data_IF_365722001009
#
_entry.id   IF_365722001009
#
_cell.length_a   1.000
_cell.length_b   1.000
_cell.length_c   1.000
_cell.angle_alpha   90.00
_cell.angle_beta   90.00
_cell.angle_gamma   90.00
#
_symmetry.space_group_name_H-M   'P 1'
#
loop_
_entity.id
_entity.type
_entity.pdbx_description
1 polymer ?
#
# COMPACT_ATOMS: atom_id res chain seq x y z
N UNK A 1 -20.27 -17.48 7.63
CA UNK A 1 -20.42 -16.17 7.68
C UNK A 1 -19.44 -15.05 6.77
N UNK A 2 -20.46 -15.30 5.43
CA UNK A 2 -20.05 -14.57 4.36
C UNK A 2 -19.39 -13.26 4.26
N UNK A 3 -18.41 -12.97 4.83
CA UNK A 3 -18.15 -11.49 5.39
C UNK A 3 -17.68 -10.84 3.43
N UNK A 4 -18.56 -10.00 3.28
CA UNK A 4 -18.32 -9.09 1.97
C UNK A 4 -17.26 -8.44 2.18
N UNK A 5 -16.14 -9.02 1.45
CA UNK A 5 -14.90 -7.89 2.00
C UNK A 5 -15.00 -6.66 0.46
N UNK A 6 -15.53 -5.60 1.57
CA UNK A 6 -15.45 -4.55 0.85
C UNK A 6 -13.97 -3.88 0.31
N UNK A 7 -13.83 -4.32 -1.08
CA UNK A 7 -12.73 -4.27 -1.60
C UNK A 7 -12.41 -2.67 -2.07
N UNK A 8 -12.43 -1.54 -1.39
CA UNK A 8 -12.49 -0.22 -0.77
C UNK A 8 -10.93 0.00 -1.56
N UNK A 9 -10.99 0.57 -2.51
CA UNK A 9 -9.46 1.85 -3.56
C UNK A 9 -9.62 2.66 -2.73
N UNK A 10 -8.50 2.84 -1.85
CA UNK A 10 -7.92 4.08 -1.23
C UNK A 10 -6.42 4.75 -1.91
N UNK A 11 -6.53 5.70 -2.18
CA UNK A 11 -5.39 6.79 -2.75
C UNK A 11 -4.93 7.93 -2.01
N UNK A 12 -3.75 8.14 -1.53
CA UNK A 12 -3.29 9.19 -1.36
C UNK A 12 -3.13 10.00 -2.78
N UNK A 13 -3.25 11.17 -2.80
CA UNK A 13 -2.69 12.22 -4.00
C UNK A 13 -2.88 13.50 -3.69
N UNK A 14 -2.31 14.13 -4.77
CA UNK A 14 -2.07 15.76 -4.72
C UNK A 14 -2.86 16.15 -6.09
N UNK A 15 -3.48 17.31 -5.81
CA UNK A 15 -4.16 18.26 -6.50
C UNK A 15 -3.44 19.77 -6.45
N UNK A 16 -3.50 19.94 -7.32
CA UNK A 16 -2.94 21.89 -7.63
C UNK A 16 -1.71 22.08 -5.97
N UNK A 17 -1.02 21.25 -5.99
CA UNK A 17 0.59 21.43 -5.05
C UNK A 17 -0.51 20.61 -3.21
N UNK A 18 -1.80 20.24 -3.15
CA UNK A 18 -2.53 20.23 -2.18
C UNK A 18 -2.58 18.39 -1.84
N UNK A 19 -1.67 17.99 -0.99
CA UNK A 19 -1.95 16.49 -1.00
C UNK A 19 -2.96 16.27 -0.31
N UNK A 20 -3.80 14.97 -0.58
CA UNK A 20 -5.34 14.45 0.28
C UNK A 20 -5.35 13.14 -0.08
N UNK A 21 -6.47 12.13 0.61
CA UNK A 21 -6.53 11.43 0.34
C UNK A 21 -8.21 10.57 -0.16
N UNK A 22 -8.50 9.73 -0.26
CA UNK A 22 -9.64 9.37 -0.52
C UNK A 22 -9.86 8.08 -1.32
N UNK A 23 -11.13 7.85 -2.13
CA UNK A 23 -11.70 6.59 -2.61
C UNK A 23 -11.74 6.68 -4.67
N UNK A 24 -11.41 5.89 -4.72
CA UNK A 24 -11.24 5.34 -6.22
C UNK A 24 -12.36 4.31 -6.76
N UNK A 25 -13.67 5.16 -7.36
CA UNK A 25 -14.16 5.02 -8.32
C UNK A 25 -14.28 4.53 -9.56
N UNK A 26 -13.82 3.62 -10.37
CA UNK A 26 -13.30 3.51 -11.78
C UNK A 26 -12.28 4.44 -11.99
N UNK A 27 -12.55 5.87 -12.75
CA UNK A 27 -11.90 7.13 -13.35
C UNK A 27 -11.95 8.00 -12.26
N UNK A 28 -12.55 7.97 -11.58
CA UNK A 28 -12.90 9.14 -10.61
C UNK A 28 -12.23 9.08 -8.68
N UNK A 29 -12.44 9.70 -8.60
CA UNK A 29 -11.83 10.24 -7.02
C UNK A 29 -12.70 10.90 -6.18
N UNK A 30 -13.02 10.08 -4.88
CA UNK A 30 -13.81 11.52 -3.31
C UNK A 30 -12.53 11.56 -2.75
N UNK A 31 -12.65 13.00 -2.19
CA UNK A 31 -11.53 13.50 -1.55
C UNK A 31 -12.22 13.30 -0.01
N UNK A 32 -11.55 12.93 0.54
CA UNK A 32 -12.20 12.15 1.96
C UNK A 32 -11.81 13.21 2.81
N UNK A 33 -10.85 14.25 3.04
CA UNK A 33 -10.06 15.06 3.83
C UNK A 33 -10.92 15.91 4.31
N UNK A 34 -12.20 16.73 3.66
CA UNK A 34 -12.70 17.59 3.88
C UNK A 34 -14.35 16.65 4.64
N UNK A 35 -14.39 15.65 3.89
CA UNK A 35 -15.44 14.82 4.43
C UNK A 35 -15.37 14.45 5.43
N UNK A 36 -14.28 14.10 6.20
CA UNK A 36 -13.82 13.11 7.23
C UNK A 36 -12.59 13.97 8.51
N UNK A 37 -13.21 15.36 8.83
CA UNK A 37 -12.45 15.96 9.39
C UNK A 37 -12.06 15.64 10.87
N UNK A 38 -10.96 14.86 11.10
CA UNK A 38 -10.23 13.98 11.90
C UNK A 38 -9.64 12.68 11.69
N UNK A 39 -9.75 12.68 10.27
CA UNK A 39 -8.85 10.88 9.43
C UNK A 39 -7.81 12.29 8.88
N UNK A 40 -6.45 12.05 9.22
CA UNK A 40 -5.30 12.76 8.66
C UNK A 40 -4.54 12.10 7.04
N UNK A 41 -4.85 10.77 7.34
CA UNK A 41 -4.58 9.51 5.57
C UNK A 41 -4.66 8.27 5.90
N UNK A 42 -4.40 8.00 5.21
CA UNK A 42 -4.64 6.63 4.75
C UNK A 42 -4.75 5.39 6.11
N UNK A 43 -3.78 5.93 6.85
CA UNK A 43 -3.39 4.80 8.03
C UNK A 43 -4.62 4.83 9.01
N UNK A 44 -4.92 6.13 8.86
CA UNK A 44 -6.50 6.18 9.89
C UNK A 44 -7.40 5.49 9.70
N UNK A 45 -7.90 5.20 7.81
CA UNK A 45 -8.71 4.28 7.07
C UNK A 45 -8.41 3.00 7.09
N UNK A 46 -7.60 2.69 7.82
CA UNK A 46 -6.57 0.63 8.03
C UNK A 46 -8.00 0.16 9.03
N UNK A 47 -8.02 0.88 9.82
CA UNK A 47 -9.08 0.71 10.70
C UNK A 47 -10.99 0.09 9.81
N UNK A 48 -11.71 -0.96 10.00
CA UNK A 48 -12.77 -1.40 9.23
C UNK A 48 -14.20 -0.52 9.57
N UNK A 49 -14.13 0.22 10.96
CA UNK A 49 -15.32 1.16 11.17
C UNK A 49 -14.29 2.63 10.48
N UNK A 50 -13.12 3.06 10.57
CA UNK A 50 -13.19 4.30 9.67
C UNK A 50 -13.55 3.81 7.93
N UNK A 51 -13.30 2.44 7.49
CA UNK A 51 -13.45 2.35 6.21
C UNK A 51 -15.42 2.48 5.67
N UNK A 52 -15.82 1.89 6.94
CA UNK A 52 -17.08 2.15 6.75
C UNK A 52 -17.73 3.25 7.20
N UNK A 53 -17.33 4.37 7.68
CA UNK A 53 -17.56 5.59 7.75
C UNK A 53 -17.41 6.30 6.20
N UNK A 54 -16.31 5.83 5.56
CA UNK A 54 -15.83 6.60 4.59
C UNK A 54 -16.78 6.23 3.56
N UNK A 55 -17.02 4.89 3.41
CA UNK A 55 -17.94 4.53 2.88
C UNK A 55 -19.37 5.42 3.03
N UNK A 56 -19.66 5.93 3.85
CA UNK A 56 -21.07 6.40 4.26
C UNK A 56 -20.72 7.80 3.80
N UNK A 57 -19.13 8.23 4.02
CA UNK A 57 -19.21 10.06 3.81
C UNK A 57 -19.58 10.32 2.11
N UNK A 58 -19.60 9.30 1.55
CA UNK A 58 -19.32 9.46 -0.14
C UNK A 58 -20.65 9.07 -0.70
N UNK A 59 -21.64 8.56 0.21
CA UNK A 59 -22.97 7.95 -0.18
C UNK A 59 -23.45 8.95 -0.94
N UNK A 60 -24.10 9.01 -2.59
CA UNK A 60 -24.76 9.95 -2.85
C UNK A 60 -24.19 11.50 -3.77
N UNK A 61 -22.71 11.35 -3.58
CA UNK A 61 -22.08 12.40 -3.62
C UNK A 61 -21.46 12.20 -4.80
N UNK A 62 -21.03 13.08 -5.39
CA UNK A 62 -20.09 13.47 -6.67
C UNK A 62 -19.07 13.77 -6.56
N UNK A 63 -17.99 12.76 -7.04
CA UNK A 63 -16.57 12.52 -7.15
C UNK A 63 -16.05 14.00 -7.75
N UNK A 64 -14.91 14.49 -6.79
CA UNK A 64 -14.30 15.63 -6.77
C UNK A 64 -14.09 15.88 -8.28
N UNK A 65 -13.10 14.73 -8.30
CA UNK A 65 -11.46 14.51 -9.57
C UNK A 65 -11.66 13.77 -9.93
N UNK A 66 -11.62 13.55 -11.60
CA UNK A 66 -10.94 12.62 -12.42
C UNK A 66 -9.44 12.25 -12.32
N UNK A 67 -9.24 11.09 -12.38
CA UNK A 67 -7.94 10.38 -12.17
C UNK A 67 -6.85 10.89 -12.75
N UNK A 68 -7.31 11.14 -13.98
CA UNK A 68 -6.16 12.20 -14.43
C UNK A 68 -5.88 13.78 -14.04
N UNK A 69 -6.53 14.55 -13.07
CA UNK A 69 -6.17 15.83 -13.30
C UNK A 69 -5.97 15.70 -11.51
N UNK A 70 -5.17 14.51 -10.79
CA UNK A 70 -4.22 13.67 -9.60
C UNK A 70 -3.32 13.85 -10.08
N UNK A 71 -2.20 13.33 -9.23
CA UNK A 71 -0.91 12.96 -8.82
C UNK A 71 -1.20 11.92 -7.99
N UNK A 72 -0.63 10.88 -7.93
CA UNK A 72 -0.39 9.80 -6.76
C UNK A 72 0.19 10.21 -6.03
N UNK A 73 -0.14 9.80 -5.12
CA UNK A 73 1.21 9.37 -4.05
C UNK A 73 2.14 8.27 -3.56
N UNK A 74 2.69 8.42 -2.39
CA UNK A 74 2.71 6.94 -1.96
C UNK A 74 1.21 6.53 -1.14
N UNK A 75 0.94 4.92 -1.08
CA UNK A 75 -0.50 5.19 -0.26
C UNK A 75 -0.37 5.55 1.46
N UNK A 76 0.74 5.23 1.42
CA UNK A 76 1.80 5.67 3.09
C UNK A 76 2.32 6.31 3.01
N UNK A 77 2.45 7.59 3.16
CA UNK A 77 3.35 8.23 2.63
C UNK A 77 4.72 8.33 3.50
N UNK A 78 4.50 7.50 4.77
CA UNK A 78 5.67 7.89 5.92
C UNK A 78 5.38 6.23 6.69
N UNK A 79 5.52 5.48 5.87
CA UNK A 79 5.76 4.11 7.12
C UNK A 79 6.42 3.86 7.93
N UNK A 80 6.19 3.70 8.97
CA UNK A 80 7.33 3.33 10.35
C UNK A 80 8.48 2.29 9.81
N UNK A 81 8.36 1.50 9.21
CA UNK A 81 9.42 0.29 9.13
C UNK A 81 8.37 -0.49 7.28
N UNK A 82 9.89 -0.81 6.41
CA UNK A 82 9.56 -1.52 5.67
C UNK A 82 9.85 -2.28 5.61
N UNK A 83 9.25 -4.09 5.74
CA UNK A 83 10.25 -5.06 6.01
C UNK A 83 9.54 -5.76 4.60
N UNK A 84 10.67 -6.69 4.15
CA UNK A 84 10.67 -7.07 2.86
C UNK A 84 10.96 -8.80 3.75
N UNK A 85 10.40 -9.91 2.42
CA UNK A 85 10.65 -11.38 2.68
C UNK A 85 11.11 -12.22 1.61
N UNK A 86 12.46 -11.88 1.48
CA UNK A 86 12.81 -12.34 0.25
C UNK A 86 12.88 -13.69 -0.16
N UNK A 87 13.20 -14.20 -1.35
CA UNK A 87 12.99 -15.53 -1.62
C UNK A 87 11.45 -16.26 -1.53
N UNK A 88 10.73 -15.70 -1.07
CA UNK A 88 9.31 -15.80 -0.53
C UNK A 88 8.57 -16.76 -1.72
N UNK A 89 8.59 -16.41 -3.13
CA UNK A 89 7.29 -16.96 -3.81
C UNK A 89 7.87 -18.30 -4.60
N UNK A 90 6.78 -18.91 -4.87
CA UNK A 90 7.35 -20.88 -4.68
C UNK A 90 7.92 -21.22 -5.98
N UNK A 91 7.88 -20.32 -6.47
CA UNK A 91 9.01 -20.67 -8.03
C UNK A 91 10.53 -19.85 -8.20
N UNK A 92 10.69 -19.66 -7.41
CA UNK A 92 11.28 -18.42 -7.05
C UNK A 92 12.86 -19.37 -7.14
N UNK A 93 12.92 -20.76 -6.77
CA UNK A 93 14.05 -21.83 -6.45
C UNK A 93 14.17 -22.01 -7.81
N UNK A 94 13.17 -22.06 -8.87
CA UNK A 94 13.87 -22.45 -10.21
C UNK A 94 14.61 -21.34 -11.21
N UNK A 95 14.30 -20.10 -10.78
CA UNK A 95 15.23 -19.31 -10.96
C UNK A 95 16.70 -18.94 -10.80
N UNK A 96 17.27 -19.35 -9.36
CA UNK A 96 18.84 -19.58 -8.99
C UNK A 96 19.02 -21.28 -9.12
N UNK A 97 19.97 -21.64 -9.17
CA UNK A 97 20.79 -22.83 -9.99
C UNK A 97 21.15 -23.79 -8.74
N UNK A 98 21.15 -22.40 -7.40
CA UNK A 98 21.19 -23.16 -6.30
C UNK A 98 19.85 -22.94 -5.07
N UNK A 99 19.22 -23.70 -4.53
CA UNK A 99 18.31 -23.56 -3.57
C UNK A 99 18.61 -22.60 -2.26
N UNK A 100 18.40 -21.13 -2.29
CA UNK A 100 18.71 -20.13 -1.35
C UNK A 100 17.71 -20.44 -0.12
N UNK A 101 16.54 -21.05 -0.39
CA UNK A 101 15.39 -21.16 0.53
C UNK A 101 16.18 -21.65 1.66
N UNK A 102 16.46 -20.89 2.43
CA UNK A 102 16.56 -21.28 3.60
C UNK A 102 15.61 -22.36 5.28
N UNK A 103 15.50 -23.01 5.89
CA UNK A 103 14.54 -22.65 6.68
C UNK A 103 13.58 -21.78 7.37
N UNK A 104 14.41 -20.79 7.59
CA UNK A 104 13.63 -19.81 8.06
C UNK A 104 13.44 -18.49 6.67
N UNK A 105 12.56 -17.77 7.07
CA UNK A 105 12.49 -16.60 5.70
C UNK A 105 13.69 -15.42 5.78
N UNK A 106 14.03 -15.13 4.59
CA UNK A 106 15.26 -14.14 4.40
C UNK A 106 14.21 -12.83 4.97
N UNK A 107 14.77 -11.80 5.43
CA UNK A 107 14.20 -10.41 6.59
C UNK A 107 14.94 -9.79 5.92
N UNK A 108 14.57 -8.39 5.66
CA UNK A 108 15.42 -7.31 4.79
C UNK A 108 14.85 -6.35 5.25
N UNK A 109 15.33 -4.80 5.76
CA UNK A 109 14.51 -3.96 5.72
C UNK A 109 15.21 -2.80 4.27
N UNK A 110 13.82 -1.66 4.05
CA UNK A 110 14.00 -0.74 3.93
C UNK A 110 13.61 0.46 4.26
N UNK A 111 14.32 1.35 4.25
CA UNK A 111 14.23 2.80 4.56
C UNK A 111 12.85 3.48 3.90
N UNK A 112 11.93 3.99 4.78
CA UNK A 112 10.68 5.02 4.11
C UNK A 112 11.03 5.85 2.89
N UNK A 113 12.73 6.47 3.37
CA UNK A 113 13.21 7.11 2.39
C UNK A 113 13.57 6.57 0.64
N UNK A 114 14.24 5.27 0.75
CA UNK A 114 13.98 4.48 -0.66
C UNK A 114 12.41 4.90 -1.45
N UNK A 115 11.55 4.90 -0.58
CA UNK A 115 9.96 4.30 -1.78
C UNK A 115 9.70 5.55 -2.33
N UNK A 116 9.33 5.45 -3.68
CA UNK A 116 9.07 6.62 -4.50
C UNK A 116 7.70 5.83 -4.90
N UNK A 117 6.71 7.11 -5.23
CA UNK A 117 5.72 7.28 -5.70
C UNK A 117 5.10 6.75 -7.66
N UNK A 118 4.23 6.74 -7.79
CA UNK A 118 3.50 6.54 -8.96
C UNK A 118 4.16 7.37 -10.11
N UNK A 119 4.54 7.29 -11.01
CA UNK A 119 5.11 7.71 -12.06
C UNK A 119 6.93 8.64 -11.66
N UNK A 120 7.37 8.46 -10.74
CA UNK A 120 8.50 9.02 -9.81
C UNK A 120 9.51 8.28 -10.03
N UNK A 121 10.24 8.98 -11.03
CA UNK A 121 11.68 8.12 -11.64
C UNK A 121 12.59 7.53 -10.34
N UNK A 122 12.55 6.31 -10.95
CA UNK A 122 13.84 5.70 -10.03
C UNK A 122 15.20 5.50 -10.52
N UNK A 123 16.05 6.21 -9.62
CA UNK A 123 17.39 6.42 -9.82
C UNK A 123 18.16 4.87 -9.84
N UNK A 124 18.81 5.19 -11.25
CA UNK A 124 19.75 4.40 -11.57
C UNK A 124 21.20 4.79 -10.96
N UNK A 125 21.72 4.08 -10.03
CA UNK A 125 23.08 4.77 -9.12
C UNK A 125 24.34 4.15 -10.08
N UNK A 126 25.24 5.13 -10.69
CA UNK A 126 26.00 4.94 -11.14
C UNK A 126 27.27 4.06 -10.98
N UNK A 127 27.10 3.11 -10.06
CA UNK A 127 27.37 2.05 -9.19
C UNK A 127 27.56 0.69 -10.00
N UNK A 128 26.00 1.17 -10.54
CA UNK A 128 25.36 -0.24 -11.08
C UNK A 128 24.72 0.01 -12.18
N UNK A 129 25.23 -0.85 -13.76
CA UNK A 129 24.32 -0.93 -15.18
C UNK A 129 23.21 -1.99 -14.63
N UNK A 130 22.85 -2.55 -13.61
CA UNK A 130 21.95 -3.57 -13.67
C UNK A 130 20.43 -2.30 -12.66
N UNK A 131 19.63 -2.45 -13.25
CA UNK A 131 18.32 -1.84 -12.44
C UNK A 131 17.22 -2.94 -13.20
N UNK A 132 16.83 -3.73 -12.27
CA UNK A 132 15.62 -4.78 -12.90
C UNK A 132 14.52 -4.29 -11.84
N UNK A 133 13.24 -4.53 -12.10
CA UNK A 133 11.93 -4.84 -11.22
C UNK A 133 11.58 -5.90 -10.59
N UNK A 134 10.98 -5.55 -9.43
CA UNK A 134 10.53 -6.92 -8.75
C UNK A 134 9.32 -6.05 -8.62
N UNK A 135 8.19 -7.06 -9.11
CA UNK A 135 6.56 -7.24 -8.86
C UNK A 135 6.52 -7.97 -7.28
N UNK A 136 5.99 -7.15 -6.50
CA UNK A 136 5.48 -7.45 -5.30
C UNK A 136 4.32 -7.14 -4.75
N UNK A 137 3.71 -8.22 -3.64
CA UNK A 137 2.67 -7.55 -3.27
C UNK A 137 2.94 -7.11 -1.51
N UNK A 138 2.51 -5.68 -1.45
CA UNK A 138 3.02 -5.00 0.06
C UNK A 138 1.58 -5.39 1.00
N UNK A 139 1.55 -6.00 2.20
CA UNK A 139 0.47 -5.61 2.74
C UNK A 139 1.12 -4.57 4.07
N UNK A 140 -0.30 -4.01 3.97
CA UNK A 140 0.14 -3.04 4.83
C UNK A 140 -0.81 -3.03 6.08
N UNK A 141 0.12 -3.36 7.67
CA UNK A 141 -0.39 -3.83 8.70
C UNK A 141 -1.25 -2.53 9.30
N UNK A 142 -2.14 -2.96 9.59
CA UNK A 142 -2.94 -1.57 9.75
C UNK A 142 -3.30 -1.86 11.60
N UNK A 143 -3.37 -2.92 12.03
CA UNK A 143 -3.64 -3.61 13.46
C UNK A 143 -2.13 -4.36 14.15
N UNK A 144 -1.12 -3.35 15.13
CA UNK A 144 -0.08 -3.49 15.56
C UNK A 144 -0.55 -4.87 16.69
N UNK A 145 1.26 -5.66 16.84
CA UNK A 145 0.99 -6.94 17.66
C UNK A 145 2.45 -6.99 17.44
N UNK A 146 2.15 -7.98 19.24
CA UNK A 146 3.49 -9.16 19.30
C UNK A 146 3.32 -10.48 19.63
N UNK A 147 4.13 -11.76 19.30
CA UNK A 147 3.64 -12.55 18.93
C UNK A 147 2.04 -13.31 18.52
N UNK A 148 1.31 -12.51 17.32
CA UNK A 148 0.69 -12.75 17.15
C UNK A 148 0.20 -14.56 16.85
N UNK A 149 -0.02 -14.91 17.44
CA UNK A 149 -0.44 -16.53 16.48
C UNK A 149 -1.24 -16.60 14.94
N UNK A 150 -0.84 -17.78 14.25
CA UNK A 150 -0.68 -17.68 12.90
C UNK A 150 -2.52 -17.28 12.52
N UNK A 151 -3.27 -18.00 12.94
CA UNK A 151 -4.61 -18.17 12.57
C UNK A 151 -5.21 -17.03 13.14
N UNK A 152 -4.60 -15.89 13.33
CA UNK A 152 -5.09 -14.59 13.61
C UNK A 152 -4.33 -13.59 13.08
N UNK A 153 -3.10 -13.66 12.12
CA UNK A 153 -2.10 -12.82 11.65
C UNK A 153 -2.46 -12.24 10.50
N UNK A 154 -3.84 -12.90 9.54
CA UNK A 154 -4.26 -11.96 8.96
C UNK A 154 -5.82 -10.81 9.42
N UNK A 155 -5.75 -10.53 10.66
CA UNK A 155 -6.79 -9.72 11.14
C UNK A 155 -5.81 -9.00 11.21
N UNK A 156 -4.50 -8.63 11.57
CA UNK A 156 -3.58 -7.98 11.06
C UNK A 156 -3.40 -6.98 10.52
N UNK A 157 -3.90 -7.49 8.99
CA UNK A 157 -3.81 -6.83 7.71
C UNK A 157 -4.40 -6.09 7.30
N UNK A 158 -4.31 -4.37 6.90
CA UNK A 158 -5.64 -3.32 7.10
C UNK A 158 -5.60 -2.72 5.23
N UNK A 159 -4.61 -3.20 4.39
CA UNK A 159 -4.97 -3.39 3.40
C UNK A 159 -3.94 -3.93 2.55
N UNK A 160 -3.71 -4.06 1.04
CA UNK A 160 -2.74 -5.08 0.50
C UNK A 160 -2.70 -3.73 -0.93
N UNK A 161 -1.25 -3.48 -1.18
CA UNK A 161 -1.15 -2.63 -2.73
C UNK A 161 0.35 -3.39 -3.56
N UNK A 162 0.38 -2.74 -4.58
CA UNK A 162 1.28 -3.37 -5.42
C UNK A 162 2.70 -2.54 -5.00
N UNK A 163 3.89 -3.03 -4.93
CA UNK A 163 4.98 -2.85 -5.01
C UNK A 163 5.88 -3.07 -6.40
N UNK A 164 6.70 -2.38 -6.52
CA UNK A 164 8.37 -3.13 -7.34
C UNK A 164 9.41 -2.41 -5.98
N UNK A 165 10.14 -3.72 -6.33
CA UNK A 165 11.25 -3.87 -5.05
C UNK A 165 12.23 -3.57 -5.74
N UNK A 166 12.68 -3.32 -7.47
CA UNK A 166 14.08 -2.86 -8.19
C UNK A 166 14.94 -2.12 -7.28
#
# INVERSE_FOLDING_TARGET
MDGAFFTMKLATFSVNGTTSFGIVDGDRIFDLAPRMPGVTGLVDLLDPTAQTEAATAINGADADYALSDIEFRRPIEFPGQVVCVGINYGNRDAEYSNSIRGEYPNIFLRTPETLAAHNQAMLVPPESEQLDYEGEIALVIGKGGRRIPRDSALDHIGAVTCLNEG
#
